data_IF_073177011872
#
_entry.id   IF_073177011872
#
_cell.length_a   1.000
_cell.length_b   1.000
_cell.length_c   1.000
_cell.angle_alpha   90.00
_cell.angle_beta   90.00
_cell.angle_gamma   90.00
#
_symmetry.space_group_name_H-M   'P 1'
#
loop_
_entity.id
_entity.type
_entity.pdbx_description
1 polymer ?
#
# COMPACT_ATOMS: atom_id res chain seq x y z
N UNK A 1 -18.65 -28.15 -4.14
CA UNK A 1 -18.05 -27.58 -3.14
C UNK A 1 -19.02 -27.30 -1.92
N UNK A 2 -18.71 -27.58 -0.94
CA UNK A 2 -19.46 -26.99 0.21
C UNK A 2 -18.94 -25.95 1.29
N UNK A 3 -19.62 -24.87 0.99
CA UNK A 3 -19.11 -23.90 1.46
C UNK A 3 -19.57 -23.59 3.75
N UNK A 4 -18.59 -24.18 4.34
CA UNK A 4 -19.07 -24.18 5.81
C UNK A 4 -18.93 -23.23 6.68
N UNK A 5 -20.07 -23.03 7.22
CA UNK A 5 -20.61 -21.23 7.50
C UNK A 5 -19.82 -20.98 8.87
N UNK A 6 -19.23 -22.09 9.37
CA UNK A 6 -17.90 -21.95 10.84
C UNK A 6 -16.01 -21.28 10.19
N UNK A 7 -15.79 -21.22 9.45
CA UNK A 7 -14.78 -20.57 8.51
C UNK A 7 -14.69 -19.44 8.88
N UNK A 8 -13.86 -18.27 9.77
CA UNK A 8 -13.29 -17.26 9.44
C UNK A 8 -12.86 -16.79 8.08
N UNK A 9 -14.04 -15.63 7.61
CA UNK A 9 -13.64 -15.17 6.29
C UNK A 9 -12.52 -14.91 5.78
N UNK A 10 -11.33 -15.68 5.57
CA UNK A 10 -10.35 -15.37 5.19
C UNK A 10 -10.41 -14.30 3.74
N UNK A 11 -9.41 -12.88 3.80
CA UNK A 11 -9.84 -12.08 2.78
C UNK A 11 -8.29 -11.88 2.04
N UNK A 12 -8.37 -11.91 0.76
CA UNK A 12 -7.42 -11.40 0.19
C UNK A 12 -7.43 -10.31 -0.47
N UNK A 13 -6.69 -9.51 -1.21
CA UNK A 13 -6.23 -8.51 -1.99
C UNK A 13 -5.08 -8.17 -2.80
N UNK A 14 -5.18 -7.87 -3.86
CA UNK A 14 -3.85 -7.30 -4.41
C UNK A 14 -3.75 -6.02 -5.14
N UNK A 15 -2.66 -5.50 -5.34
CA UNK A 15 -2.39 -4.20 -5.49
C UNK A 15 -1.15 -4.15 -6.84
N UNK A 16 -1.79 -3.96 -8.07
CA UNK A 16 -0.77 -3.73 -8.98
C UNK A 16 0.23 -2.43 -8.89
N UNK A 17 1.65 -2.54 -8.60
CA UNK A 17 1.83 -0.91 -8.43
C UNK A 17 2.24 -0.71 -9.97
N UNK A 18 1.93 0.21 -10.55
CA UNK A 18 2.53 1.00 -11.91
C UNK A 18 3.16 2.34 -12.13
N UNK A 19 4.02 2.32 -12.80
CA UNK A 19 4.88 3.91 -12.75
C UNK A 19 3.61 4.84 -13.00
N UNK A 20 3.91 6.19 -12.40
CA UNK A 20 3.30 6.76 -12.47
C UNK A 20 3.37 7.91 -13.93
N UNK A 21 2.49 8.62 -14.74
CA UNK A 21 2.90 8.81 -16.22
C UNK A 21 3.55 10.41 -15.65
N UNK A 22 3.62 10.81 -14.79
CA UNK A 22 4.27 11.80 -14.64
C UNK A 22 5.40 11.57 -13.83
N UNK A 23 5.36 10.66 -13.08
CA UNK A 23 7.30 10.42 -12.67
C UNK A 23 8.39 10.27 -13.28
N UNK A 24 9.75 10.36 -13.06
CA UNK A 24 10.19 9.73 -13.66
C UNK A 24 11.14 8.61 -13.36
N UNK A 25 10.48 8.21 -11.90
CA UNK A 25 10.66 6.93 -11.42
C UNK A 25 10.28 5.70 -11.88
N UNK A 26 10.87 4.41 -12.27
CA UNK A 26 10.32 3.70 -12.77
C UNK A 26 9.52 2.68 -11.79
N UNK A 27 9.14 3.00 -10.81
CA UNK A 27 8.73 1.73 -9.81
C UNK A 27 7.70 1.34 -10.09
N UNK A 28 7.75 -0.22 -9.95
CA UNK A 28 6.22 -0.78 -10.15
C UNK A 28 6.91 -2.35 -9.55
N UNK A 29 5.10 -3.44 -9.39
CA UNK A 29 5.53 -4.32 -9.04
C UNK A 29 4.17 -4.50 -7.78
N UNK A 30 4.16 -5.25 -7.01
CA UNK A 30 2.90 -6.20 -6.29
C UNK A 30 3.23 -5.89 -5.22
N UNK A 31 1.36 -5.29 -4.45
CA UNK A 31 1.27 -5.32 -2.72
C UNK A 31 0.41 -6.48 -2.82
N UNK A 32 0.65 -7.46 -1.67
CA UNK A 32 -0.57 -8.31 -1.17
C UNK A 32 -1.20 -7.87 -0.06
N UNK A 33 -2.20 -8.11 -0.13
CA UNK A 33 -2.47 -8.23 1.40
C UNK A 33 -3.61 -9.54 1.95
N UNK A 34 -3.45 -9.56 3.28
CA UNK A 34 -4.23 -11.26 3.59
C UNK A 34 -5.02 -10.75 5.23
N UNK A 35 -5.57 -11.12 5.10
CA UNK A 35 -6.78 -11.18 6.79
C UNK A 35 -7.34 -12.27 6.92
N UNK A 36 -6.46 -12.86 7.94
CA UNK A 36 -7.66 -14.49 8.46
C UNK A 36 -9.04 -14.27 8.30
N UNK A 37 -9.13 -12.86 9.39
CA UNK A 37 -10.55 -12.74 10.27
C UNK A 37 -10.24 -11.46 9.98
N UNK A 38 -12.44 -10.71 9.58
CA UNK A 38 -12.75 -9.27 9.88
C UNK A 38 -12.01 -8.20 11.11
N UNK A 39 -11.46 -9.15 12.06
CA UNK A 39 -10.61 -8.02 13.25
C UNK A 39 -9.62 -8.84 13.25
N UNK A 40 -9.19 -9.32 12.60
CA UNK A 40 -7.33 -9.42 12.41
C UNK A 40 -6.53 -8.62 12.12
N UNK A 41 -5.65 -9.40 12.08
CA UNK A 41 -4.58 -7.47 11.33
C UNK A 41 -4.45 -7.85 10.27
N UNK A 42 -4.58 -7.48 8.91
CA UNK A 42 -3.79 -7.22 8.22
C UNK A 42 -2.57 -7.58 7.47
N UNK A 43 -1.85 -8.54 7.10
CA UNK A 43 -0.24 -8.66 7.00
C UNK A 43 -0.13 -8.41 5.29
N UNK A 44 0.83 -7.63 5.36
CA UNK A 44 1.40 -6.78 4.26
C UNK A 44 2.76 -7.30 3.52
N UNK A 45 2.67 -7.86 1.99
CA UNK A 45 3.88 -8.25 1.39
C UNK A 45 3.84 -7.40 0.17
N UNK A 46 5.36 -6.77 0.19
CA UNK A 46 5.51 -5.99 -0.78
C UNK A 46 6.94 -6.08 -1.77
N UNK A 47 6.66 -6.42 -3.15
CA UNK A 47 7.33 -6.53 -3.89
C UNK A 47 7.72 -5.68 -4.63
N UNK A 48 8.25 -4.44 -4.73
CA UNK A 48 8.90 -3.13 -6.21
C UNK A 48 10.09 -3.21 -6.44
N UNK A 49 10.13 -3.17 -7.33
CA UNK A 49 11.69 -2.66 -8.07
C UNK A 49 11.08 -1.57 -9.33
N UNK A 50 12.51 -0.82 -9.20
CA UNK A 50 12.85 0.31 -10.56
C UNK A 50 12.81 1.71 -9.92
N UNK A 51 13.10 1.32 -8.44
CA UNK A 51 13.76 2.72 -8.08
C UNK A 51 15.09 3.06 -8.36
N UNK A 52 15.27 4.47 -7.68
CA UNK A 52 16.57 5.08 -8.96
C UNK A 52 17.70 4.65 -7.91
N UNK A 53 18.51 4.09 -8.73
CA UNK A 53 19.96 3.61 -8.32
C UNK A 53 20.55 4.21 -7.06
N UNK A 54 20.78 3.73 -5.96
CA UNK A 54 21.35 4.82 -4.63
C UNK A 54 23.20 4.93 -5.61
N UNK A 55 23.56 6.42 -5.32
CA UNK A 55 25.18 7.09 -6.12
C UNK A 55 25.95 6.27 -4.86
N UNK A 56 26.87 5.88 -5.28
CA UNK A 56 28.11 5.96 -4.56
C UNK A 56 28.51 7.10 -3.89
N UNK A 57 28.49 6.76 -2.61
CA UNK A 57 28.50 8.11 -1.28
C UNK A 57 27.40 8.67 -0.61
N UNK A 58 26.01 8.10 -1.27
CA UNK A 58 24.63 8.50 -0.77
C UNK A 58 24.27 7.47 0.57
N UNK A 59 23.38 7.84 1.21
CA UNK A 59 22.78 7.17 2.41
C UNK A 59 21.33 6.65 1.57
N UNK A 60 21.48 5.18 1.66
CA UNK A 60 19.83 4.53 1.22
C UNK A 60 18.94 5.04 1.43
N UNK A 61 18.29 5.62 0.67
CA UNK A 61 16.65 6.43 0.71
C UNK A 61 15.54 5.35 1.58
N UNK A 62 14.70 6.11 1.98
CA UNK A 62 13.66 6.06 2.51
C UNK A 62 12.48 5.93 1.27
N UNK A 63 11.40 5.12 1.19
CA UNK A 63 10.35 5.51 0.34
C UNK A 63 8.99 4.44 1.54
N UNK A 64 8.13 6.04 1.28
CA UNK A 64 6.48 5.83 2.26
C UNK A 64 6.17 5.15 1.02
N UNK A 65 5.21 4.30 1.78
CA UNK A 65 3.98 3.71 1.28
C UNK A 65 2.70 3.89 2.15
N UNK A 66 1.87 4.31 1.39
CA UNK A 66 0.08 4.42 2.37
C UNK A 66 -1.06 4.51 1.18
N UNK A 67 -1.80 3.96 1.51
CA UNK A 67 -3.43 3.79 1.23
C UNK A 67 -4.14 5.77 0.86
N UNK A 68 -4.12 5.58 0.14
CA UNK A 68 -4.99 6.64 -0.77
C UNK A 68 -6.41 6.49 -0.37
N UNK A 69 -7.10 8.13 -0.35
CA UNK A 69 -8.29 8.18 -0.18
C UNK A 69 -9.22 7.51 -1.64
N UNK A 70 -8.87 7.25 -2.28
CA UNK A 70 -8.96 7.04 -3.62
C UNK A 70 -8.51 6.12 -4.57
N UNK A 71 -9.34 5.05 -5.54
CA UNK A 71 -9.08 4.41 -5.86
C UNK A 71 -9.02 4.75 -7.47
N UNK A 72 -8.78 6.34 -7.48
CA UNK A 72 -9.07 7.09 -8.70
C UNK A 72 -7.27 7.38 -9.80
N UNK A 73 -7.28 6.62 -10.64
CA UNK A 73 -6.21 6.65 -11.22
C UNK A 73 -6.11 7.27 -12.67
N UNK A 74 -7.18 8.44 -13.25
CA UNK A 74 -7.52 8.72 -13.88
C UNK A 74 -6.61 10.26 -14.47
N UNK A 75 -5.88 10.61 -13.54
CA UNK A 75 -5.05 11.89 -13.47
C UNK A 75 -3.64 10.67 -12.82
N UNK A 76 -3.08 10.24 -12.86
CA UNK A 76 -2.27 8.63 -12.57
C UNK A 76 -2.40 9.17 -11.01
N UNK A 77 -1.14 8.95 -10.35
CA UNK A 77 -1.50 8.98 -8.71
C UNK A 77 -1.83 10.36 -8.15
N UNK A 78 -1.85 11.16 -8.69
CA UNK A 78 -2.53 12.84 -8.59
C UNK A 78 -3.95 12.80 -8.29
N UNK A 79 -4.46 11.95 -8.48
CA UNK A 79 -6.33 12.17 -8.46
C UNK A 79 -6.22 10.53 -7.23
N UNK A 80 -5.59 10.53 -6.82
CA UNK A 80 -6.16 8.95 -5.55
C UNK A 80 -6.16 10.17 -4.40
N UNK A 81 -6.09 11.37 -4.28
CA UNK A 81 -6.26 12.14 -3.48
C UNK A 81 -5.62 12.12 -2.08
N UNK A 82 -5.59 12.33 -0.72
CA UNK A 82 -4.87 12.27 0.85
C UNK A 82 -4.87 10.69 1.01
N UNK A 83 -3.92 10.66 2.37
CA UNK A 83 -4.16 9.81 3.04
C UNK A 83 -5.59 9.03 3.22
N UNK A 84 -6.03 7.68 3.21
CA UNK A 84 -6.97 6.86 4.06
C UNK A 84 -7.28 7.00 5.37
N UNK A 85 -8.17 8.29 5.87
CA UNK A 85 -8.41 8.58 6.87
C UNK A 85 -10.00 8.69 7.96
N UNK A 86 -10.10 7.53 7.43
CA UNK A 86 -11.88 7.49 8.41
C UNK A 86 -11.81 8.12 9.64
N UNK A 87 -11.07 7.99 10.64
CA UNK A 87 -11.20 8.57 11.94
C UNK A 87 -10.29 10.05 12.06
N UNK A 88 -10.29 10.57 10.96
CA UNK A 88 -9.81 12.11 11.30
C UNK A 88 -8.55 12.34 11.97
N UNK A 89 -7.65 11.42 12.68
CA UNK A 89 -6.36 11.58 13.16
C UNK A 89 -5.15 12.20 12.66
N UNK A 90 -4.32 12.82 13.19
CA UNK A 90 -2.85 13.34 12.17
C UNK A 90 -2.11 12.16 11.70
N UNK A 91 -1.23 12.57 10.95
CA UNK A 91 -0.63 11.26 10.14
C UNK A 91 0.36 10.51 11.17
N UNK A 92 0.58 10.16 10.78
CA UNK A 92 2.26 8.72 12.06
C UNK A 92 2.55 8.12 11.27
N UNK A 93 3.60 7.45 11.65
CA UNK A 93 4.38 6.55 11.13
C UNK A 93 4.24 5.22 12.16
N UNK A 94 4.45 4.04 11.20
CA UNK A 94 4.21 2.48 11.95
C UNK A 94 4.31 2.76 12.95
N UNK A 95 5.29 2.79 13.95
CA UNK A 95 4.62 2.70 15.68
C UNK A 95 4.45 3.62 16.32
N UNK A 96 3.50 4.80 15.60
CA UNK A 96 2.96 6.01 16.13
C UNK A 96 1.95 5.14 17.06
N UNK A 97 0.96 5.68 18.49
CA UNK A 97 0.13 4.78 19.41
C UNK A 97 -1.09 5.69 18.36
N UNK A 98 -1.06 6.89 17.29
CA UNK A 98 -1.86 7.63 16.67
C UNK A 98 -1.36 7.77 15.17
N UNK A 99 -2.64 7.16 14.69
CA UNK A 99 -2.42 7.01 13.06
C UNK A 99 -3.32 7.30 12.18
#
# INVERSE_FOLDING_TARGET
MLRDDNLKSWREAVCAVEPDPSSSENVRGWVYFFQSGADDPVQIEVFLDGFRPLRPGCKPRKHGIHIHQYGDISKGCNSTGGHFNPKGVSHGGPSAKKR
#
